data_IF_540830462421
#
_entry.id   IF_540830462421
#
_cell.length_a   1.000
_cell.length_b   1.000
_cell.length_c   1.000
_cell.angle_alpha   90.00
_cell.angle_beta   90.00
_cell.angle_gamma   90.00
#
_symmetry.space_group_name_H-M   'P 1'
#
loop_
_entity.id
_entity.type
_entity.pdbx_description
1 polymer ?
#
# COMPACT_ATOMS: atom_id res chain seq x y z
N UNK A 1 -2.01 -2.85 37.68
CA UNK A 1 -1.82 -4.24 36.98
C UNK A 1 -1.70 -3.82 35.65
N UNK A 2 -0.61 -3.91 35.27
CA UNK A 2 -0.09 -3.41 33.31
C UNK A 2 0.75 -4.16 32.93
N UNK A 3 0.59 -5.30 31.77
CA UNK A 3 1.42 -5.65 30.83
C UNK A 3 0.07 -6.43 29.82
N UNK A 4 0.06 -6.30 28.33
CA UNK A 4 1.12 -5.25 27.58
C UNK A 4 0.63 -6.32 26.31
N UNK A 5 -0.04 -4.99 25.43
CA UNK A 5 -0.53 -5.74 24.08
C UNK A 5 0.04 -5.85 23.38
N UNK A 6 0.98 -6.95 23.35
CA UNK A 6 1.63 -7.75 21.89
C UNK A 6 0.37 -7.88 20.60
N UNK A 7 0.84 -6.32 20.35
CA UNK A 7 0.43 -5.95 18.67
C UNK A 7 2.02 -6.62 17.82
N UNK A 8 1.77 -7.89 17.11
CA UNK A 8 2.32 -8.20 16.83
C UNK A 8 2.51 -7.19 15.27
N UNK A 9 3.89 -6.34 14.98
CA UNK A 9 3.49 -6.04 14.04
C UNK A 9 3.79 -6.60 12.77
N UNK A 10 2.96 -6.54 11.43
CA UNK A 10 2.83 -7.15 10.10
C UNK A 10 4.38 -7.13 9.91
N UNK A 11 5.29 -7.99 9.20
CA UNK A 11 6.40 -7.86 8.47
C UNK A 11 6.60 -6.71 7.22
N UNK A 12 5.57 -6.55 6.76
CA UNK A 12 5.35 -5.32 5.90
C UNK A 12 5.41 -3.81 6.98
N UNK A 13 4.54 -3.67 7.85
CA UNK A 13 4.49 -2.53 8.96
C UNK A 13 6.19 -2.00 9.13
N UNK A 14 6.92 -2.89 9.66
CA UNK A 14 8.23 -2.96 10.18
C UNK A 14 9.11 -3.09 8.62
N UNK A 15 9.02 -3.08 7.93
CA UNK A 15 10.11 -2.90 6.64
C UNK A 15 9.36 -1.51 6.23
N UNK A 16 8.33 -0.76 6.29
CA UNK A 16 7.73 0.80 5.96
C UNK A 16 8.66 1.38 7.08
N UNK A 17 8.79 0.76 8.66
CA UNK A 17 9.14 1.71 9.76
C UNK A 17 10.44 2.19 9.70
N UNK A 18 11.65 0.73 9.35
CA UNK A 18 12.66 0.86 9.27
C UNK A 18 13.61 1.38 7.91
N UNK A 19 12.48 1.41 6.48
CA UNK A 19 12.96 2.08 5.34
C UNK A 19 13.33 3.53 5.43
N UNK A 20 13.80 4.26 4.65
CA UNK A 20 13.89 5.93 3.94
C UNK A 20 13.02 5.92 2.68
N UNK A 21 11.79 6.83 2.84
CA UNK A 21 10.72 6.84 1.85
C UNK A 21 11.52 7.48 0.58
N UNK A 22 11.60 7.29 -0.42
CA UNK A 22 11.63 8.06 -1.84
C UNK A 22 10.81 9.25 -1.49
N UNK A 23 11.18 10.21 -2.24
CA UNK A 23 9.83 11.14 -2.82
C UNK A 23 9.64 10.28 -4.40
N UNK A 24 8.16 10.25 -4.25
CA UNK A 24 7.59 9.88 -5.74
C UNK A 24 8.66 10.48 -6.96
N UNK A 25 9.58 9.42 -7.98
CA UNK A 25 9.81 9.88 -8.95
C UNK A 25 8.81 10.29 -9.76
N UNK A 26 8.77 11.14 -11.05
CA UNK A 26 7.96 11.66 -11.55
C UNK A 26 8.61 11.99 -13.32
N UNK A 27 7.32 11.55 -13.93
CA UNK A 27 5.82 11.61 -13.78
C UNK A 27 5.36 10.68 -13.53
N UNK A 28 4.02 11.10 -12.65
CA UNK A 28 2.83 10.12 -12.24
C UNK A 28 2.09 9.25 -13.09
N UNK A 29 2.32 8.68 -14.34
CA UNK A 29 1.67 8.53 -15.55
C UNK A 29 0.96 7.04 -15.41
N UNK A 30 1.26 6.33 -14.60
CA UNK A 30 0.47 4.92 -14.35
C UNK A 30 -0.04 4.81 -13.31
N UNK A 31 -1.60 4.87 -13.75
CA UNK A 31 -3.09 4.64 -13.27
C UNK A 31 -3.10 3.08 -12.80
N UNK A 32 -3.17 2.57 -11.65
CA UNK A 32 -3.29 1.28 -11.11
C UNK A 32 -4.62 0.82 -10.60
N UNK A 33 -4.68 -0.13 -10.89
CA UNK A 33 -6.15 -0.38 -9.84
C UNK A 33 -5.51 -1.36 -8.48
N UNK A 34 -5.42 -1.03 -7.63
CA UNK A 34 -4.83 -2.48 -6.65
C UNK A 34 -5.94 -3.50 -6.49
N UNK A 35 -5.07 -4.66 -6.24
CA UNK A 35 -5.96 -5.71 -5.89
C UNK A 35 -6.07 -6.67 -4.36
N UNK A 36 -6.90 -7.01 -4.29
CA UNK A 36 -6.76 -7.84 -2.90
C UNK A 36 -7.25 -6.78 -1.71
N UNK A 37 -8.38 -5.73 -1.81
CA UNK A 37 -8.58 -4.74 -1.13
C UNK A 37 -9.25 -5.62 -0.08
N UNK A 38 -9.94 -6.60 -0.49
CA UNK A 38 -10.83 -7.69 0.59
C UNK A 38 -10.34 -7.71 1.67
N UNK A 39 -9.20 -8.21 1.46
CA UNK A 39 -8.21 -8.80 2.54
C UNK A 39 -7.49 -8.01 3.28
N UNK A 40 -7.46 -6.50 2.93
CA UNK A 40 -6.48 -5.77 3.56
C UNK A 40 -7.75 -4.78 4.18
N UNK A 41 -8.99 -5.00 4.67
CA UNK A 41 -10.03 -4.10 5.32
C UNK A 41 -9.57 -3.58 6.41
N UNK A 42 -9.11 -4.29 7.60
CA UNK A 42 -8.89 -3.68 8.66
C UNK A 42 -7.54 -2.29 8.32
N UNK A 43 -6.55 -2.53 7.53
CA UNK A 43 -5.54 -1.78 7.25
C UNK A 43 -6.11 -0.47 6.53
N UNK A 44 -7.10 -0.66 5.27
CA UNK A 44 -8.38 0.62 4.91
C UNK A 44 -8.96 0.98 5.95
N UNK A 45 -9.90 0.79 7.20
CA UNK A 45 -10.16 1.18 7.80
C UNK A 45 -9.50 1.87 8.89
N UNK A 46 -7.85 1.81 9.11
CA UNK A 46 -6.73 2.65 9.40
C UNK A 46 -6.33 3.60 8.95
N UNK A 47 -6.24 3.38 7.81
CA UNK A 47 -5.98 4.62 6.91
C UNK A 47 -6.84 6.17 7.51
N UNK A 48 -8.55 5.49 7.09
CA UNK A 48 -9.30 6.63 7.25
C UNK A 48 -9.40 7.02 8.23
N UNK A 49 -9.31 6.35 9.55
CA UNK A 49 -9.47 7.14 11.10
C UNK A 49 -7.94 7.74 11.10
N UNK A 50 -7.20 7.07 10.88
CA UNK A 50 -5.72 8.32 10.90
C UNK A 50 -5.98 9.33 10.10
N UNK A 51 -6.31 9.52 8.83
CA UNK A 51 -6.73 10.40 8.43
C UNK A 51 -7.90 11.36 9.04
N UNK A 52 -8.89 11.02 10.01
CA UNK A 52 -9.78 11.67 10.12
C UNK A 52 -11.62 11.91 9.85
N UNK A 53 -11.05 10.82 8.54
CA UNK A 53 -12.02 10.66 7.68
C UNK A 53 -12.64 9.09 7.92
N UNK A 54 -13.82 9.12 8.87
CA UNK A 54 -13.81 7.68 8.77
C UNK A 54 -15.05 6.89 7.68
N UNK A 55 -15.26 5.82 7.83
CA UNK A 55 -15.66 5.23 6.44
C UNK A 55 -17.00 5.46 6.66
N UNK A 56 -18.16 5.91 5.72
CA UNK A 56 -19.70 6.16 6.05
C UNK A 56 -20.02 5.57 4.84
N UNK A 57 -21.67 5.50 5.64
CA UNK A 57 -22.64 4.39 3.98
C UNK A 57 -22.43 5.45 2.93
N UNK A 58 -22.66 6.68 2.92
CA UNK A 58 -22.60 7.58 1.46
C UNK A 58 -21.35 7.52 1.02
N UNK A 59 -20.30 6.61 1.28
CA UNK A 59 -18.79 6.40 0.95
C UNK A 59 -18.22 7.52 1.48
N UNK A 60 -16.59 7.67 1.42
CA UNK A 60 -15.44 8.42 1.61
C UNK A 60 -14.69 8.54 0.41
N UNK A 61 -13.47 9.31 0.41
CA UNK A 61 -12.53 9.18 -0.51
C UNK A 61 -11.74 10.41 0.33
N UNK A 62 -10.02 9.81 0.47
CA UNK A 62 -8.96 9.88 0.42
C UNK A 62 -8.12 10.57 -1.13
N UNK A 63 -7.69 11.39 -1.26
CA UNK A 63 -7.07 11.89 -2.59
C UNK A 63 -5.65 12.46 -1.83
N UNK A 64 -4.85 11.90 -2.78
CA UNK A 64 -3.38 12.67 -3.10
C UNK A 64 -2.94 11.97 -1.92
N UNK A 65 -2.80 10.29 -1.20
CA UNK A 65 -2.37 10.38 -0.53
C UNK A 65 -1.24 9.37 -0.33
N UNK A 66 -0.21 9.49 0.51
CA UNK A 66 1.26 9.24 -0.51
C UNK A 66 1.01 7.13 0.12
N UNK A 67 1.52 6.98 -1.56
CA UNK A 67 1.63 5.23 -0.92
C UNK A 67 2.96 4.82 -1.03
N UNK A 68 2.96 3.47 -1.16
CA UNK A 68 4.42 2.72 -0.57
C UNK A 68 4.48 1.80 -1.07
N UNK A 69 5.72 1.02 -2.02
CA UNK A 69 5.60 0.15 -2.71
C UNK A 69 6.74 -0.98 -2.10
N UNK A 70 6.07 -2.16 -1.59
CA UNK A 70 7.32 -2.85 -0.67
C UNK A 70 7.38 -3.98 -1.42
N UNK A 71 8.00 -4.52 -2.25
CA UNK A 71 8.42 -5.98 -3.04
C UNK A 71 8.61 -7.16 -1.73
N UNK A 72 7.89 -8.17 -2.04
CA UNK A 72 7.60 -9.20 -1.15
C UNK A 72 8.41 -10.62 -1.38
N UNK A 73 9.83 -10.32 -2.19
CA UNK A 73 10.18 -11.81 -2.69
C UNK A 73 10.59 -13.09 -1.67
N UNK A 74 10.01 -12.66 -0.39
CA UNK A 74 9.73 -13.87 0.44
C UNK A 74 8.39 -14.60 0.65
N UNK A 75 7.03 -13.43 -0.33
CA UNK A 75 5.87 -13.86 -0.79
C UNK A 75 6.12 -15.19 -1.15
N UNK A 76 4.95 -16.70 0.03
CA UNK A 76 4.97 -17.71 -0.36
C UNK A 76 4.06 -17.80 -1.45
N UNK A 77 3.46 -16.93 -1.89
CA UNK A 77 2.62 -17.54 -3.13
C UNK A 77 2.91 -16.46 -4.39
N UNK A 78 3.51 -15.76 -4.42
CA UNK A 78 4.24 -15.07 -5.41
C UNK A 78 5.03 -13.93 -5.34
N UNK A 79 6.66 -14.63 -5.29
CA UNK A 79 8.42 -14.08 -5.51
C UNK A 79 8.12 -12.61 -5.86
N UNK A 80 6.90 -12.03 -7.09
CA UNK A 80 7.05 -11.30 -7.29
C UNK A 80 5.59 -10.01 -6.49
N UNK A 81 5.30 -10.13 -6.19
CA UNK A 81 4.50 -9.43 -5.09
C UNK A 81 4.76 -8.24 -4.48
N UNK A 82 3.75 -6.77 -4.63
CA UNK A 82 4.56 -5.94 -4.17
C UNK A 82 3.34 -5.48 -3.84
N UNK A 83 3.24 -5.21 -2.36
CA UNK A 83 2.62 -4.76 -1.79
C UNK A 83 2.32 -3.52 -1.78
N UNK A 84 1.26 -2.27 -1.61
CA UNK A 84 0.66 -1.05 -1.47
C UNK A 84 0.73 -1.06 0.09
N UNK A 85 1.10 0.16 0.31
CA UNK A 85 0.90 0.42 1.92
C UNK A 85 0.72 1.76 2.32
N UNK A 86 0.05 2.44 3.02
CA UNK A 86 -0.60 3.40 2.94
C UNK A 86 -0.37 4.08 4.91
N UNK A 87 1.31 4.58 4.89
CA UNK A 87 1.44 4.51 6.61
C UNK A 87 2.61 2.92 6.50
N UNK A 88 1.95 3.04 7.54
CA UNK A 88 2.44 1.09 7.89
C UNK A 88 1.16 0.73 7.84
N UNK A 89 -0.03 0.71 6.98
CA UNK A 89 -1.53 -0.12 6.67
C UNK A 89 -1.33 -0.71 5.43
N UNK A 90 -0.98 -1.90 5.08
CA UNK A 90 -1.52 -2.72 4.01
C UNK A 90 -2.93 -2.54 3.73
N UNK A 91 -2.95 -2.22 1.93
CA UNK A 91 -4.41 -1.24 1.45
C UNK A 91 -4.11 -2.46 0.16
N UNK A 92 -3.22 -2.95 0.17
CA UNK A 92 -3.37 -4.18 -1.10
C UNK A 92 -1.97 -4.53 -1.76
N UNK A 93 -2.27 -4.65 -3.11
CA UNK A 93 -1.14 -5.41 -3.90
C UNK A 93 -1.13 -4.69 -5.44
N UNK A 94 -0.37 -4.54 -5.97
CA UNK A 94 -0.07 -4.64 -7.13
C UNK A 94 -0.67 -6.09 -7.88
N UNK A 95 -1.64 -5.79 -9.19
CA UNK A 95 -1.83 -7.06 -10.00
C UNK A 95 -0.66 -7.79 -10.13
N UNK A 96 -0.72 -9.25 -10.11
CA UNK A 96 0.47 -10.19 -10.41
C UNK A 96 0.89 -10.25 -11.67
N UNK A 97 -0.02 -9.57 -12.68
CA UNK A 97 -0.01 -9.96 -14.47
C UNK A 97 1.47 -8.24 -14.15
N UNK A 98 1.27 -7.73 -13.17
CA UNK A 98 2.02 -6.18 -13.78
C UNK A 98 3.03 -6.50 -12.45
N UNK A 99 2.76 -6.77 -11.53
CA UNK A 99 4.08 -6.59 -10.41
C UNK A 99 5.25 -6.91 -11.17
N UNK A 100 5.66 -8.19 -11.62
CA UNK A 100 6.82 -8.48 -12.43
C UNK A 100 7.93 -7.24 -13.28
N UNK A 101 7.46 -6.49 -13.80
CA UNK A 101 7.56 -5.15 -14.78
C UNK A 101 8.36 -4.20 -13.35
N UNK A 102 7.67 -4.44 -12.29
CA UNK A 102 8.21 -2.90 -11.14
C UNK A 102 8.80 -3.65 -10.60
N UNK A 103 9.01 -5.23 -9.86
CA UNK A 103 9.61 -6.11 -8.86
C UNK A 103 11.32 -5.82 -8.85
N UNK A 104 11.44 -5.87 -10.09
CA UNK A 104 13.21 -6.17 -10.23
C UNK A 104 13.74 -4.59 -9.61
N UNK A 105 13.29 -3.43 -10.45
CA UNK A 105 13.84 -2.36 -9.85
C UNK A 105 13.53 -2.01 -8.05
N UNK A 106 12.21 -1.77 -7.89
CA UNK A 106 11.74 -1.87 -6.13
C UNK A 106 12.66 -2.94 -5.82
N UNK A 107 12.63 -3.65 -5.92
CA UNK A 107 14.03 -4.85 -4.89
C UNK A 107 15.58 -4.09 -4.83
N UNK A 108 15.72 -3.90 -5.85
CA UNK A 108 16.96 -2.70 -5.91
C UNK A 108 17.22 -1.86 -5.26
N UNK A 109 15.80 -1.09 -4.95
CA UNK A 109 15.96 0.44 -4.00
C UNK A 109 15.95 -0.15 -2.09
N UNK A 110 15.29 -1.11 -2.41
CA UNK A 110 14.57 -1.89 -1.28
C UNK A 110 16.13 -2.53 -0.46
N UNK A 111 16.85 -2.90 -1.20
CA UNK A 111 18.28 -3.43 -0.89
C UNK A 111 19.42 -2.39 -0.17
N UNK A 112 19.00 -1.22 -0.68
CA UNK A 112 19.34 -0.01 -0.17
C UNK A 112 18.81 0.65 1.38
N UNK A 113 17.89 0.56 1.83
CA UNK A 113 16.59 0.65 3.04
C UNK A 113 16.37 1.83 2.48
N UNK A 114 15.88 1.60 1.11
CA UNK A 114 14.78 2.50 0.64
C UNK A 114 13.70 1.85 -0.05
N UNK A 115 12.38 2.92 0.23
CA UNK A 115 11.66 2.20 -0.88
C UNK A 115 10.81 3.53 -1.99
N UNK A 116 10.43 2.66 -2.30
CA UNK A 116 9.72 3.64 -3.39
C UNK A 116 8.17 4.03 -3.21
N UNK A 117 8.03 5.69 -3.63
CA UNK A 117 6.73 5.94 -3.31
C UNK A 117 5.89 6.87 -4.80
N UNK A 118 4.68 7.00 -4.56
CA UNK A 118 3.85 7.24 -5.15
C UNK A 118 2.01 8.29 -4.78
N UNK A 119 1.30 8.60 -5.43
CA UNK A 119 -0.06 8.94 -4.45
C UNK A 119 -0.75 8.17 -4.69
N UNK A 120 -1.85 8.03 -3.88
CA UNK A 120 -3.02 7.19 -4.01
C UNK A 120 -4.16 7.90 -3.86
N UNK A 121 -5.03 7.20 -5.00
CA UNK A 121 -6.80 7.41 -4.28
C UNK A 121 -7.51 6.64 -3.58
N UNK A 122 -8.01 6.35 -2.72
CA UNK A 122 -9.10 5.54 -1.82
C UNK A 122 -10.11 5.77 -1.56
N UNK A 123 -10.85 5.58 -2.47
CA UNK A 123 -12.73 5.36 -2.20
C UNK A 123 -12.84 3.76 -1.00
N UNK A 124 -13.65 4.22 0.12
CA UNK A 124 -14.33 3.51 0.92
C UNK A 124 -16.00 3.44 1.11
N UNK A 125 -16.77 2.61 1.42
CA UNK A 125 -18.07 2.72 1.59
C UNK A 125 -18.32 1.30 2.98
N UNK A 126 -19.37 1.66 3.40
CA UNK A 126 -19.65 0.60 4.75
C UNK A 126 -20.94 0.61 4.02
N UNK A 127 -21.49 -0.60 3.91
CA UNK A 127 -22.72 -1.17 3.07
C UNK A 127 -23.25 -2.16 4.11
N UNK A 128 -23.73 -2.43 4.90
CA UNK A 128 -24.55 -3.23 5.94
C UNK A 128 -23.47 -3.52 6.97
N UNK A 129 -22.52 -2.73 6.91
CA UNK A 129 -21.51 -3.15 7.85
C UNK A 129 -20.03 -4.21 7.06
N UNK A 130 -20.48 -4.74 5.80
CA UNK A 130 -19.45 -4.83 4.95
C UNK A 130 -18.83 -3.11 4.37
N UNK A 131 -17.33 -3.46 4.56
CA UNK A 131 -16.22 -2.50 3.59
C UNK A 131 -16.39 -2.41 2.40
N UNK A 132 -16.90 -1.91 1.65
CA UNK A 132 -16.16 -2.07 0.01
C UNK A 132 -15.05 -0.79 -0.16
N UNK A 133 -14.28 -0.98 -0.84
CA UNK A 133 -12.93 0.20 -1.11
C UNK A 133 -12.38 -0.13 -2.67
N UNK A 134 -11.82 0.71 -3.07
CA UNK A 134 -11.11 0.90 -4.07
C UNK A 134 -10.05 1.67 -4.02
N UNK A 135 -8.73 1.09 -4.11
CA UNK A 135 -7.37 2.06 -4.30
C UNK A 135 -7.01 1.85 -5.58
N UNK A 136 -6.66 2.93 -5.69
CA UNK A 136 -5.72 3.33 -7.47
C UNK A 136 -4.86 4.23 -6.51
N UNK A 137 -4.01 3.96 -7.46
CA UNK A 137 -2.41 4.48 -7.16
C UNK A 137 -1.91 5.24 -8.54
N UNK A 138 -0.93 6.06 -8.43
CA UNK A 138 -0.82 7.09 -9.56
C UNK A 138 0.88 6.83 -9.40
N UNK A 139 1.86 6.19 -10.14
CA UNK A 139 2.83 5.97 -9.84
C UNK A 139 3.90 6.11 -11.16
N UNK A 140 5.34 6.22 -10.88
CA UNK A 140 6.08 6.22 -12.37
C UNK A 140 5.83 5.08 -12.98
N UNK A 141 6.40 4.97 -14.69
CA UNK A 141 6.16 4.07 -15.30
C UNK A 141 7.19 3.02 -14.58
N UNK A 142 7.80 1.43 -14.86
CA UNK A 142 8.35 0.78 -14.48
C UNK A 142 10.10 0.90 -14.30
N UNK A 143 10.32 1.67 -16.02
CA UNK A 143 10.94 1.87 -16.59
C UNK A 143 12.43 2.93 -15.36
N UNK A 144 11.49 3.98 -14.96
CA UNK A 144 11.82 4.63 -14.07
C UNK A 144 12.45 4.42 -12.35
N UNK A 145 12.22 3.04 -12.30
CA UNK A 145 12.78 2.16 -11.10
C UNK A 145 14.09 1.63 -11.53
N UNK A 146 14.19 1.10 -12.75
CA UNK A 146 15.76 0.55 -13.15
C UNK A 146 17.03 0.90 -12.95
#
# INVERSE_FOLDING_TARGET
MQRANGGSSSPLADIVAAATLEDPRHPLEEQIEVVGETYQIKGIRRVFEEAGMPITERGVTLQSVRCILVPEPWNEHDANAVAVMIGQNPVGYLAADLAPSYTYGLQRIARTGRLATGEARIWAKSDDGIIRARVTILIPEASQFD
#
